data_IF_161501712448
#
_entry.id   IF_161501712448
#
_cell.length_a   1.000
_cell.length_b   1.000
_cell.length_c   1.000
_cell.angle_alpha   90.00
_cell.angle_beta   90.00
_cell.angle_gamma   90.00
#
_symmetry.space_group_name_H-M   'P 1'
#
loop_
_entity.id
_entity.type
_entity.pdbx_description
1 polymer ?
#
# COMPACT_ATOMS: atom_id res chain seq x y z
N UNK A 1 6.52 34.38 16.90
CA UNK A 1 5.18 33.42 16.10
C UNK A 1 5.67 32.18 16.84
N UNK A 2 4.87 31.87 17.26
CA UNK A 2 4.16 30.40 17.22
C UNK A 2 4.53 28.90 16.46
N UNK A 3 4.40 27.79 16.58
CA UNK A 3 4.76 26.95 15.36
C UNK A 3 3.53 26.86 14.92
N UNK A 4 2.45 26.88 15.39
CA UNK A 4 1.49 26.90 14.09
C UNK A 4 1.23 28.07 13.40
N UNK A 5 1.64 29.50 13.50
CA UNK A 5 1.50 30.34 12.82
C UNK A 5 2.39 30.26 11.81
N UNK A 6 3.78 29.82 12.15
CA UNK A 6 4.78 29.70 11.26
C UNK A 6 4.44 28.50 10.25
N UNK A 7 3.97 27.17 10.84
CA UNK A 7 3.35 26.57 9.81
C UNK A 7 2.38 27.31 8.70
N UNK A 8 1.08 27.69 9.18
CA UNK A 8 0.46 28.25 8.26
C UNK A 8 1.07 29.26 7.08
N UNK A 9 1.94 30.26 8.07
CA UNK A 9 2.60 31.08 6.93
C UNK A 9 3.44 30.48 5.95
N UNK A 10 4.22 29.14 6.20
CA UNK A 10 4.95 28.40 5.17
C UNK A 10 3.93 27.67 4.47
N UNK A 11 3.22 27.16 4.78
CA UNK A 11 2.12 27.03 4.02
C UNK A 11 1.15 27.49 2.82
N UNK A 12 1.11 28.60 3.20
CA UNK A 12 0.58 29.91 2.28
C UNK A 12 2.04 30.23 1.48
N UNK A 13 2.80 30.28 2.08
CA UNK A 13 4.08 31.18 0.97
C UNK A 13 4.78 29.63 0.00
N UNK A 14 4.27 28.95 0.13
CA UNK A 14 4.65 27.51 -0.81
C UNK A 14 3.71 27.07 -1.30
N UNK A 15 2.39 27.45 -1.15
CA UNK A 15 1.01 26.70 -1.65
C UNK A 15 1.04 26.10 -3.11
N UNK A 16 1.74 27.31 -4.09
CA UNK A 16 1.75 26.91 -5.70
C UNK A 16 2.93 25.87 -5.88
N UNK A 17 3.82 25.93 -5.17
CA UNK A 17 5.17 25.00 -5.29
C UNK A 17 5.01 23.60 -4.94
N UNK A 18 4.17 23.41 -4.14
CA UNK A 18 3.85 22.38 -3.24
C UNK A 18 2.74 21.27 -4.78
N UNK A 19 1.92 22.53 -4.49
CA UNK A 19 0.84 21.67 -5.53
C UNK A 19 1.70 21.48 -7.10
N UNK A 20 2.65 22.38 -7.45
CA UNK A 20 3.39 22.46 -9.13
C UNK A 20 4.34 20.88 -8.66
N UNK A 21 4.60 20.84 -7.98
CA UNK A 21 5.66 19.51 -7.58
C UNK A 21 4.88 18.40 -7.41
N UNK A 22 4.33 18.56 -6.95
CA UNK A 22 3.48 17.28 -6.36
C UNK A 22 2.65 17.14 -8.12
N UNK A 23 2.10 17.85 -9.00
CA UNK A 23 1.56 17.71 -10.63
C UNK A 23 3.25 16.83 -10.96
N UNK A 24 4.58 17.78 -10.77
CA UNK A 24 5.67 17.38 -12.32
C UNK A 24 6.04 15.69 -11.58
N UNK A 25 5.64 15.22 -10.30
CA UNK A 25 6.15 14.45 -9.78
C UNK A 25 5.35 13.39 -10.52
N UNK A 26 3.92 13.37 -10.38
CA UNK A 26 2.56 12.39 -10.89
C UNK A 26 3.17 12.11 -12.71
N UNK A 27 3.82 13.53 -13.09
CA UNK A 27 3.55 13.15 -14.64
C UNK A 27 5.21 12.02 -14.97
N UNK A 28 5.23 11.73 -13.87
CA UNK A 28 7.09 10.31 -14.17
C UNK A 28 6.12 9.20 -13.42
N UNK A 29 6.13 8.00 -15.20
CA UNK A 29 5.21 6.84 -15.40
C UNK A 29 6.24 5.93 -14.30
N UNK A 30 5.83 6.20 -13.13
CA UNK A 30 6.90 5.29 -12.07
C UNK A 30 6.61 4.04 -11.95
N UNK A 31 6.23 3.43 -13.34
CA UNK A 31 5.38 1.54 -12.59
C UNK A 31 7.00 0.85 -12.74
N UNK A 32 6.97 0.19 -11.83
CA UNK A 32 8.31 -0.82 -11.82
C UNK A 32 7.71 -1.76 -12.58
N UNK A 33 8.70 -2.13 -13.54
CA UNK A 33 9.48 -2.87 -14.61
C UNK A 33 10.73 -3.22 -14.74
N UNK A 34 10.74 -4.43 -15.56
CA UNK A 34 11.97 -4.27 -15.60
C UNK A 34 12.56 -4.34 -17.82
N UNK A 35 13.35 -2.99 -17.31
CA UNK A 35 13.39 -2.23 -19.03
C UNK A 35 14.90 -2.12 -19.78
N UNK A 36 15.89 -3.26 -19.22
CA UNK A 36 17.06 -3.66 -19.36
C UNK A 36 17.98 -2.24 -18.88
N UNK A 37 17.72 -1.71 -18.61
CA UNK A 37 18.20 0.43 -17.74
C UNK A 37 19.26 0.31 -17.07
N UNK A 38 19.57 -0.96 -16.33
CA UNK A 38 20.38 -1.53 -15.06
C UNK A 38 19.99 -1.03 -14.02
N UNK A 39 18.51 -0.20 -14.29
CA UNK A 39 18.18 0.40 -12.71
C UNK A 39 16.99 -0.97 -12.15
N UNK A 40 17.30 -1.07 -10.73
CA UNK A 40 16.65 -2.14 -10.11
C UNK A 40 15.24 -2.41 -10.20
N UNK A 41 14.34 -1.15 -10.38
CA UNK A 41 12.89 -1.37 -10.73
C UNK A 41 12.74 -0.79 -12.09
N UNK A 42 13.44 -0.37 -12.78
CA UNK A 42 13.23 0.59 -14.13
C UNK A 42 13.24 1.75 -14.36
N UNK A 43 13.70 2.56 -15.79
CA UNK A 43 14.58 3.78 -15.54
C UNK A 43 13.19 5.11 -15.65
N UNK A 44 11.71 4.88 -15.36
CA UNK A 44 10.61 5.42 -14.62
C UNK A 44 10.90 5.59 -13.01
N UNK A 45 11.52 4.59 -12.53
CA UNK A 45 11.26 4.40 -11.11
C UNK A 45 12.29 5.43 -10.59
N UNK A 46 13.48 5.37 -11.12
CA UNK A 46 15.17 6.13 -11.39
C UNK A 46 14.55 7.41 -10.91
N UNK A 47 13.94 8.08 -12.44
CA UNK A 47 13.65 9.44 -12.62
C UNK A 47 12.96 9.62 -11.58
N UNK A 48 12.06 9.38 -10.58
CA UNK A 48 11.42 10.17 -9.50
C UNK A 48 12.25 9.71 -8.56
N UNK A 49 13.18 9.15 -8.20
CA UNK A 49 14.22 9.22 -7.32
C UNK A 49 14.95 10.39 -7.86
N UNK A 50 15.50 10.41 -8.76
CA UNK A 50 16.36 11.72 -9.28
C UNK A 50 15.52 12.63 -9.19
N UNK A 51 14.38 13.02 -9.37
CA UNK A 51 13.50 14.29 -8.92
C UNK A 51 13.60 14.71 -7.89
N UNK A 52 13.39 13.44 -6.89
CA UNK A 52 12.89 13.66 -5.42
C UNK A 52 14.60 14.13 -4.70
N UNK A 53 15.47 13.54 -5.51
CA UNK A 53 17.00 13.76 -4.78
C UNK A 53 17.20 15.48 -5.20
N UNK A 54 16.59 15.89 -6.20
CA UNK A 54 17.35 17.36 -7.01
C UNK A 54 15.96 18.56 -5.90
N UNK A 55 14.81 17.52 -5.90
CA UNK A 55 13.72 19.27 -5.18
C UNK A 55 14.50 18.88 -3.51
N UNK A 56 14.58 17.77 -3.37
CA UNK A 56 15.59 17.90 -2.00
C UNK A 56 16.45 18.78 -1.81
N UNK A 57 17.54 19.17 -2.61
CA UNK A 57 18.75 19.98 -2.68
C UNK A 57 18.49 20.96 -2.77
N UNK A 58 17.61 21.51 -3.61
CA UNK A 58 16.42 22.76 -3.75
C UNK A 58 16.21 23.30 -2.65
N UNK A 59 15.43 22.42 -1.56
CA UNK A 59 15.16 23.01 -0.53
C UNK A 59 16.74 22.63 0.79
N UNK A 60 17.07 22.80 0.43
CA UNK A 60 18.93 22.66 1.25
C UNK A 60 18.66 21.49 2.00
N UNK A 61 17.99 20.08 1.93
CA UNK A 61 18.33 19.15 2.43
C UNK A 61 19.72 18.14 1.94
N UNK A 62 20.17 17.48 3.01
CA UNK A 62 21.37 16.10 2.58
C UNK A 62 20.44 14.95 2.16
N UNK A 63 21.19 14.44 1.28
CA UNK A 63 20.19 12.90 0.25
C UNK A 63 21.33 12.35 0.63
N UNK A 64 21.12 10.84 0.45
CA UNK A 64 22.02 9.97 0.06
C UNK A 64 20.81 8.91 -0.63
N UNK A 65 21.85 8.60 -2.09
CA UNK A 65 20.69 7.23 -2.91
C UNK A 65 21.89 6.14 -2.28
N UNK A 66 20.49 5.28 -2.22
CA UNK A 66 20.93 3.90 -2.06
C UNK A 66 20.48 2.84 -3.01
N UNK A 67 21.40 3.26 -4.18
CA UNK A 67 21.26 2.25 -5.62
C UNK A 67 20.25 2.49 -6.24
N UNK A 68 19.36 3.87 -6.24
CA UNK A 68 18.06 4.05 -7.10
C UNK A 68 16.64 2.84 -6.33
N UNK A 69 16.74 2.60 -5.13
CA UNK A 69 16.00 1.75 -4.28
C UNK A 69 15.78 2.53 -3.36
N UNK A 70 16.25 3.09 -2.71
CA UNK A 70 15.75 4.47 -1.99
C UNK A 70 17.12 5.62 -1.97
N UNK A 71 15.87 6.63 -1.26
CA UNK A 71 16.59 7.71 -1.17
C UNK A 71 16.31 8.35 0.43
N UNK A 72 17.56 8.13 1.10
CA UNK A 72 17.62 8.92 2.13
C UNK A 72 17.66 10.14 2.59
N UNK A 73 17.47 11.38 3.26
CA UNK A 73 17.17 12.21 3.31
C UNK A 73 17.10 13.27 4.81
N UNK A 74 18.18 14.37 5.02
CA UNK A 74 18.23 14.27 6.45
C UNK A 74 18.36 16.30 6.11
N UNK A 75 17.79 16.94 7.56
CA UNK A 75 17.92 18.49 7.17
C UNK A 75 19.65 18.56 7.54
N UNK A 76 20.48 17.97 8.21
CA UNK A 76 22.06 17.75 8.22
C UNK A 76 22.81 16.25 8.20
N UNK A 77 24.01 16.56 8.14
CA UNK A 77 24.96 15.22 8.35
C UNK A 77 24.93 15.45 9.57
N UNK A 78 25.40 13.48 9.95
CA UNK A 78 25.88 13.42 11.29
C UNK A 78 24.75 13.66 12.42
N UNK A 79 23.60 13.40 12.05
CA UNK A 79 22.78 13.79 13.44
C UNK A 79 22.65 12.09 14.40
N UNK A 80 22.52 12.83 15.72
CA UNK A 80 22.54 11.88 16.61
C UNK A 80 21.16 11.90 17.40
N UNK A 81 21.30 11.06 18.43
CA UNK A 81 19.87 11.16 19.40
C UNK A 81 19.10 9.73 18.93
N UNK A 82 17.84 9.26 19.37
CA UNK A 82 16.80 8.80 18.89
C UNK A 82 16.61 8.80 17.33
N UNK A 83 16.60 7.39 16.64
CA UNK A 83 16.22 7.37 14.86
C UNK A 83 14.96 7.39 15.00
N UNK A 84 14.15 8.29 13.91
CA UNK A 84 12.90 8.66 13.30
C UNK A 84 12.99 8.27 11.86
N UNK A 85 12.44 7.23 11.65
CA UNK A 85 12.59 7.16 10.20
C UNK A 85 10.81 7.71 9.03
N UNK A 86 10.49 8.25 8.32
CA UNK A 86 9.52 8.28 7.96
C UNK A 86 8.92 7.71 6.50
N UNK A 87 9.06 6.73 5.77
CA UNK A 87 8.91 6.29 4.57
C UNK A 87 7.56 6.70 4.11
N UNK A 88 8.32 6.74 2.84
CA UNK A 88 6.62 7.26 1.54
C UNK A 88 7.99 6.47 0.27
N UNK A 89 7.02 6.16 -0.91
CA UNK A 89 7.16 5.69 -2.27
C UNK A 89 6.76 6.51 -3.33
N UNK A 90 7.98 6.23 -4.09
CA UNK A 90 7.32 6.98 -5.64
C UNK A 90 7.16 6.36 -6.66
N UNK A 91 6.85 4.70 -6.70
CA UNK A 91 6.31 3.76 -7.70
C UNK A 91 5.36 3.86 -7.21
N UNK A 92 4.32 3.12 -8.51
CA UNK A 92 2.79 3.54 -8.39
C UNK A 92 3.18 2.12 -9.34
N UNK A 93 1.38 1.52 -8.91
CA UNK A 93 0.67 0.78 -9.73
C UNK A 93 0.12 1.00 -10.90
N UNK A 94 0.15 0.21 -11.89
CA UNK A 94 -0.18 0.47 -13.61
C UNK A 94 -1.42 1.07 -13.49
N UNK A 95 -1.97 2.07 -14.62
CA UNK A 95 -3.14 2.30 -14.82
C UNK A 95 -4.10 1.46 -15.14
N UNK A 96 -5.74 1.97 -14.80
CA UNK A 96 -6.54 1.33 -15.32
C UNK A 96 -7.17 1.87 -16.95
N UNK A 97 -7.99 1.39 -17.56
CA UNK A 97 -8.64 1.73 -18.87
C UNK A 97 -9.72 2.30 -18.84
N UNK A 98 -10.23 2.67 -17.60
CA UNK A 98 -11.55 3.62 -17.26
C UNK A 98 -11.05 4.97 -17.32
N UNK A 99 -9.87 5.61 -17.10
CA UNK A 99 -9.61 6.70 -16.73
C UNK A 99 -10.69 8.31 -17.35
N UNK A 100 -10.96 8.74 -17.07
CA UNK A 100 -11.70 10.03 -17.85
C UNK A 100 -10.54 11.46 -18.11
N UNK A 101 -8.90 11.07 -17.43
CA UNK A 101 -8.47 12.01 -17.35
C UNK A 101 -7.03 11.21 -17.64
N UNK A 102 -5.85 11.65 -18.15
CA UNK A 102 -5.11 11.12 -18.38
C UNK A 102 -4.08 10.99 -17.11
N UNK A 103 -3.79 9.91 -16.50
CA UNK A 103 -3.31 9.35 -15.29
C UNK A 103 -1.64 9.59 -15.09
N UNK A 104 -1.06 10.39 -16.27
CA UNK A 104 0.13 10.74 -16.23
C UNK A 104 0.38 12.03 -16.34
N UNK A 105 -0.66 13.20 -16.39
CA UNK A 105 -1.06 14.21 -17.04
C UNK A 105 -0.97 15.27 -15.83
N UNK A 106 -0.93 14.85 -14.80
CA UNK A 106 -0.13 15.51 -13.34
C UNK A 106 -0.76 16.83 -13.23
N UNK A 107 -2.57 16.72 -13.26
CA UNK A 107 -3.26 18.53 -13.62
C UNK A 107 -3.77 18.76 -12.30
N UNK A 108 -4.22 19.89 -12.05
CA UNK A 108 -5.16 20.24 -11.10
C UNK A 108 -6.82 20.30 -11.64
N UNK A 109 -7.62 20.26 -10.99
CA UNK A 109 -9.12 19.98 -11.58
C UNK A 109 -9.68 20.64 -9.76
N UNK A 110 -10.52 21.89 -10.47
CA UNK A 110 -10.82 22.08 -8.72
C UNK A 110 -9.98 22.24 -8.22
N UNK A 111 -10.45 21.83 -6.36
CA UNK A 111 -9.62 21.76 -5.60
C UNK A 111 -8.35 20.23 -5.78
N UNK A 112 -8.67 19.52 -6.36
CA UNK A 112 -8.10 18.03 -6.61
C UNK A 112 -6.73 17.93 -7.49
N UNK A 113 -5.66 17.46 -7.17
CA UNK A 113 -4.50 17.07 -8.06
C UNK A 113 -4.79 15.95 -8.82
N UNK A 114 -5.27 15.53 -9.82
CA UNK A 114 -5.56 14.33 -10.61
C UNK A 114 -4.16 13.40 -11.36
N UNK A 115 -4.28 12.30 -11.34
CA UNK A 115 -3.00 11.44 -11.67
C UNK A 115 -2.86 10.21 -10.61
N UNK A 116 -2.42 9.08 -11.36
CA UNK A 116 -1.96 8.05 -10.53
C UNK A 116 -0.57 8.41 -9.90
N UNK A 117 -1.12 7.87 -8.36
CA UNK A 117 0.09 7.94 -7.31
C UNK A 117 0.02 9.30 -6.66
N UNK A 118 -0.86 10.22 -7.02
CA UNK A 118 -0.86 11.28 -6.36
C UNK A 118 -1.63 11.17 -4.68
N UNK A 119 -2.10 9.88 -4.62
CA UNK A 119 -2.58 9.90 -3.15
C UNK A 119 -1.89 8.93 -2.33
N UNK A 120 -1.27 7.72 -3.25
CA UNK A 120 -0.42 6.36 -3.23
C UNK A 120 0.56 6.03 -4.08
N UNK A 121 1.80 6.85 -3.31
CA UNK A 121 2.15 7.60 -2.70
C UNK A 121 2.46 8.91 -2.89
N UNK A 122 3.16 9.54 -3.47
CA UNK A 122 3.77 10.22 -4.49
C UNK A 122 3.22 12.02 -3.82
N UNK A 123 1.90 12.26 -3.13
CA UNK A 123 1.15 13.29 -2.59
C UNK A 123 1.86 13.01 -1.07
N UNK A 124 1.75 12.08 -0.59
CA UNK A 124 2.32 12.16 0.95
C UNK A 124 3.79 12.26 0.87
N UNK A 125 4.59 11.46 -0.01
CA UNK A 125 6.05 11.93 -0.24
C UNK A 125 6.48 13.17 0.02
N UNK A 126 5.88 14.02 -1.33
CA UNK A 126 5.45 15.58 -1.40
C UNK A 126 5.56 16.23 0.17
N UNK A 127 4.24 15.21 0.89
CA UNK A 127 4.01 15.68 2.03
C UNK A 127 5.38 16.26 3.12
N UNK A 128 5.88 14.97 3.20
CA UNK A 128 6.80 14.37 4.16
C UNK A 128 7.93 15.39 3.91
N UNK A 129 8.24 15.45 2.31
CA UNK A 129 9.78 16.57 1.50
C UNK A 129 9.29 17.83 2.73
N UNK A 130 7.89 18.36 2.15
CA UNK A 130 7.97 19.51 2.53
C UNK A 130 7.66 20.13 4.20
N UNK A 131 7.15 18.53 5.04
CA UNK A 131 7.39 18.63 6.26
C UNK A 131 8.87 19.22 7.20
N UNK A 132 9.64 18.18 6.46
CA UNK A 132 10.96 17.94 7.08
C UNK A 132 11.81 19.56 6.23
N UNK A 133 11.74 20.30 5.10
CA UNK A 133 12.13 21.55 5.01
C UNK A 133 11.12 22.66 5.44
N UNK A 134 10.94 22.59 6.39
CA UNK A 134 10.41 23.67 6.97
C UNK A 134 10.95 23.53 8.24
N UNK A 135 11.31 22.34 9.12
CA UNK A 135 12.44 22.99 9.85
C UNK A 135 13.70 23.34 9.55
N UNK A 136 14.30 23.27 8.66
CA UNK A 136 15.33 23.42 7.58
C UNK A 136 15.26 25.17 7.37
N UNK A 137 13.88 25.67 6.77
CA UNK A 137 14.11 26.65 6.51
C UNK A 137 13.61 27.73 7.43
N UNK A 138 12.75 27.28 8.64
CA UNK A 138 12.64 28.35 9.63
C UNK A 138 14.18 28.16 10.86
N UNK A 139 15.00 27.35 10.25
CA UNK A 139 15.90 27.09 11.49
C UNK A 139 15.58 26.21 12.54
N UNK A 140 14.56 25.39 12.99
CA UNK A 140 14.36 25.02 13.66
C UNK A 140 15.27 23.21 14.05
N UNK A 141 15.85 24.11 15.14
CA UNK A 141 16.28 22.50 15.55
C UNK A 141 15.95 20.73 16.07
N UNK A 142 16.21 19.96 15.00
CA UNK A 142 15.98 18.95 15.45
C UNK A 142 16.86 18.22 16.44
N UNK A 143 16.89 17.57 17.61
CA UNK A 143 17.97 16.92 19.00
C UNK A 143 18.06 15.82 18.33
N UNK A 144 16.94 14.89 17.72
CA UNK A 144 17.17 13.74 17.24
C UNK A 144 17.18 13.26 15.66
N UNK A 145 17.68 12.01 15.14
CA UNK A 145 18.65 11.47 14.15
C UNK A 145 16.66 11.81 13.23
N UNK A 146 16.20 12.51 12.42
CA UNK A 146 15.06 12.19 12.20
C UNK A 146 15.24 12.46 10.39
N UNK A 147 14.84 11.38 10.03
CA UNK A 147 15.25 10.90 8.43
C UNK A 147 13.91 10.22 7.62
N UNK A 148 13.76 11.33 6.25
CA UNK A 148 12.81 10.55 5.50
C UNK A 148 13.56 9.47 4.59
N UNK A 149 12.93 8.18 4.02
CA UNK A 149 13.20 7.03 3.47
C UNK A 149 12.10 7.56 2.30
N UNK A 150 12.44 7.76 0.97
CA UNK A 150 11.39 7.15 -0.24
C UNK A 150 12.29 6.27 -1.51
N UNK A 151 11.20 5.01 -1.13
CA UNK A 151 11.25 4.00 -1.30
C UNK A 151 10.89 4.32 -3.38
N UNK A 152 11.09 2.74 -4.00
CA UNK A 152 10.59 2.67 -5.27
C UNK A 152 10.64 1.32 -5.78
N UNK A 153 9.77 0.30 -4.32
CA UNK A 153 9.46 -0.67 -4.95
C UNK A 153 8.39 -1.27 -4.01
N UNK A 154 7.68 -0.37 -3.20
CA UNK A 154 6.48 -0.67 -2.08
C UNK A 154 5.75 -1.38 -2.81
N UNK A 155 4.96 -1.55 -4.06
CA UNK A 155 4.25 -1.80 -4.56
C UNK A 155 4.02 -2.88 -4.99
N UNK A 156 5.32 -3.45 -4.90
CA UNK A 156 5.78 -5.06 -5.80
C UNK A 156 6.50 -5.71 -4.93
N UNK A 157 6.75 -5.20 -3.39
CA UNK A 157 7.42 -6.03 -2.74
C UNK A 157 8.56 -5.75 -1.13
N UNK A 158 8.36 -4.37 -1.58
CA UNK A 158 9.18 -3.82 0.06
C UNK A 158 10.86 -3.79 0.12
N UNK A 159 11.40 -5.01 -1.22
CA UNK A 159 12.90 -4.84 -1.13
C UNK A 159 13.30 -3.62 -1.15
N UNK A 160 13.54 -2.93 -1.39
CA UNK A 160 14.05 -1.46 -1.33
C UNK A 160 14.06 -0.70 0.10
N UNK A 161 13.00 -1.13 0.87
CA UNK A 161 13.08 -0.65 2.45
C UNK A 161 14.08 -1.51 3.03
N UNK A 162 13.73 -2.67 3.10
CA UNK A 162 14.49 -3.98 3.17
C UNK A 162 15.98 -3.98 3.21
N UNK A 163 16.08 -3.31 1.77
CA UNK A 163 17.61 -3.35 1.15
C UNK A 163 18.10 -2.38 2.23
N UNK A 164 17.31 -0.53 2.18
CA UNK A 164 17.56 0.26 3.00
C UNK A 164 18.07 -0.40 4.74
N UNK A 165 17.14 -0.84 5.52
CA UNK A 165 17.26 -1.02 6.48
C UNK A 165 18.27 -2.02 7.24
N UNK A 166 18.64 -2.95 5.91
CA UNK A 166 19.98 -3.75 6.22
C UNK A 166 21.39 -3.25 6.40
N UNK A 167 21.62 -1.87 5.73
CA UNK A 167 22.41 -0.99 5.65
C UNK A 167 22.41 -0.12 6.67
N UNK A 168 21.53 0.84 6.73
CA UNK A 168 21.17 1.38 7.81
C UNK A 168 20.73 1.36 9.45
N UNK A 169 20.29 -0.10 9.77
CA UNK A 169 19.65 -0.72 11.17
C UNK A 169 18.25 -0.31 10.93
N UNK A 170 17.46 -0.68 11.84
CA UNK A 170 16.33 -0.59 12.14
C UNK A 170 16.18 1.02 12.85
N UNK A 171 15.11 1.95 12.97
CA UNK A 171 15.24 2.96 13.75
C UNK A 171 14.73 2.69 15.36
N UNK A 172 14.50 3.65 15.98
CA UNK A 172 13.86 3.59 17.19
C UNK A 172 12.38 3.47 17.02
N UNK A 173 11.65 4.55 16.01
CA UNK A 173 10.80 4.31 15.63
C UNK A 173 10.51 4.37 14.09
N UNK A 174 9.64 3.89 12.90
CA UNK A 174 8.73 4.35 12.03
C UNK A 174 7.85 5.06 12.04
N UNK A 175 7.62 5.25 11.04
CA UNK A 175 6.27 5.64 10.33
C UNK A 175 6.29 5.61 8.84
N UNK A 176 5.06 4.88 8.29
CA UNK A 176 4.47 5.29 6.85
C UNK A 176 3.42 6.48 7.16
N UNK A 177 4.03 6.89 5.62
CA UNK A 177 2.60 7.92 5.60
C UNK A 177 1.93 7.58 4.23
N UNK A 178 1.52 6.51 4.64
CA UNK A 178 0.98 5.65 3.21
C UNK A 178 -0.75 5.19 3.10
N UNK A 179 -1.29 6.29 4.31
CA UNK A 179 -3.05 5.76 4.33
C UNK A 179 -3.13 7.11 4.69
N UNK A 180 -4.13 6.71 5.51
CA UNK A 180 -5.71 7.70 6.19
C UNK A 180 -5.21 8.34 7.24
N UNK A 181 -5.05 9.20 8.43
CA UNK A 181 -5.02 9.55 9.51
C UNK A 181 -6.00 8.99 10.60
N UNK A 182 -6.00 8.64 11.85
CA UNK A 182 -5.37 9.59 12.72
C UNK A 182 -4.18 8.29 12.39
N UNK A 183 -3.64 7.13 12.69
CA UNK A 183 -2.74 6.29 12.76
C UNK A 183 -3.17 4.94 12.88
N UNK A 184 -2.63 4.24 11.74
CA UNK A 184 -2.70 2.90 11.68
C UNK A 184 -1.98 2.14 12.60
N UNK A 185 -2.38 1.25 13.45
CA UNK A 185 -1.57 1.09 14.60
C UNK A 185 -1.32 -0.40 14.61
N UNK A 186 -1.70 -1.22 13.40
CA UNK A 186 -1.83 -2.77 13.06
C UNK A 186 -1.72 -2.78 11.56
N UNK A 187 -1.06 -3.55 10.96
CA UNK A 187 -1.98 -4.24 9.41
C UNK A 187 -1.79 -6.13 9.74
N UNK A 188 -2.92 -6.29 9.00
CA UNK A 188 -3.21 -7.91 9.12
C UNK A 188 -1.76 -8.83 8.35
N UNK A 189 -1.84 -9.77 8.87
CA UNK A 189 -1.09 -10.81 8.13
C UNK A 189 -1.49 -11.24 6.60
N UNK A 190 -0.53 -11.59 5.97
CA UNK A 190 -0.82 -11.89 4.60
C UNK A 190 0.05 -13.22 4.03
N UNK A 191 -1.33 -14.02 3.27
CA UNK A 191 -0.62 -15.48 3.06
C UNK A 191 -0.99 -15.12 1.66
N UNK A 192 -0.50 -15.54 0.40
CA UNK A 192 -0.88 -15.99 -0.75
C UNK A 192 -0.44 -17.39 -1.49
N UNK A 193 -1.21 -18.13 -1.59
CA UNK A 193 -1.44 -19.58 -1.40
C UNK A 193 -2.34 -19.91 -2.69
N UNK A 194 -1.54 -21.08 -4.00
CA UNK A 194 -2.42 -21.57 -4.55
C UNK A 194 -2.65 -22.69 -4.16
N UNK A 195 -3.66 -23.14 -5.29
CA UNK A 195 -4.24 -24.96 -5.24
C UNK A 195 -4.47 -24.73 -6.82
N UNK A 196 -3.69 -25.73 -7.55
CA UNK A 196 -3.93 -26.66 -9.09
C UNK A 196 -4.57 -28.12 -8.65
N UNK A 197 -4.96 -28.10 -9.85
CA UNK A 197 -6.02 -29.67 -10.05
C UNK A 197 -6.40 -29.55 -11.14
N UNK A 198 -6.38 -30.75 -11.75
CA UNK A 198 -6.45 -31.37 -13.52
C UNK A 198 -7.85 -30.64 -14.02
N UNK A 199 -7.76 -30.24 -15.10
CA UNK A 199 -9.10 -29.51 -15.50
C UNK A 199 -9.87 -30.57 -16.33
N UNK A 200 -11.48 -30.21 -16.58
CA UNK A 200 -12.11 -31.14 -17.11
C UNK A 200 -11.96 -30.91 -18.52
N UNK A 201 -12.34 -32.45 -19.24
CA UNK A 201 -11.75 -32.35 -20.83
C UNK A 201 -11.72 -31.40 -21.49
N UNK A 202 -13.67 -30.93 -21.60
CA UNK A 202 -14.38 -29.70 -22.02
C UNK A 202 -13.78 -28.43 -22.16
N UNK A 203 -13.08 -27.94 -21.17
CA UNK A 203 -12.21 -26.99 -20.76
C UNK A 203 -11.02 -26.95 -20.95
N UNK A 204 -10.80 -25.51 -22.14
CA UNK A 204 -10.00 -25.54 -23.06
C UNK A 204 -9.02 -24.45 -22.15
N UNK A 205 -9.82 -23.49 -21.15
CA UNK A 205 -8.81 -22.24 -20.65
C UNK A 205 -9.70 -21.65 -20.12
N UNK A 206 -8.92 -21.31 -18.39
CA UNK A 206 -9.88 -20.29 -17.47
C UNK A 206 -8.60 -19.46 -17.23
N UNK A 207 -8.69 -18.22 -17.32
CA UNK A 207 -7.53 -17.36 -17.32
C UNK A 207 -7.68 -15.92 -16.87
N UNK A 208 -7.76 -15.44 -15.74
CA UNK A 208 -7.94 -14.11 -15.46
C UNK A 208 -6.84 -12.96 -15.51
N UNK A 209 -7.35 -11.30 -16.21
CA UNK A 209 -6.46 -10.20 -16.31
C UNK A 209 -6.93 -9.25 -15.78
N UNK A 210 -5.73 -8.48 -15.01
CA UNK A 210 -5.84 -7.29 -14.65
C UNK A 210 -4.02 -6.96 -13.74
N UNK A 211 -4.44 -5.75 -13.20
CA UNK A 211 -3.16 -5.53 -12.86
C UNK A 211 -2.79 -6.34 -11.89
N UNK A 212 -1.09 -6.13 -11.68
CA UNK A 212 -0.82 -7.89 -10.71
C UNK A 212 -0.75 -6.97 -9.54
N UNK A 213 -0.70 -5.99 -8.77
CA UNK A 213 -1.61 -5.52 -7.54
C UNK A 213 -2.97 -5.18 -7.21
N UNK A 214 -3.51 -5.83 -7.84
CA UNK A 214 -5.11 -5.77 -7.53
C UNK A 214 -5.28 -7.44 -6.66
N UNK A 215 -6.15 -7.30 -5.99
CA UNK A 215 -6.82 -8.11 -5.22
C UNK A 215 -7.63 -8.90 -6.06
N UNK A 216 -8.05 -8.51 -7.03
CA UNK A 216 -9.65 -8.64 -7.61
C UNK A 216 -9.30 -8.54 -8.90
N UNK A 217 -9.02 -9.41 -10.43
CA UNK A 217 -8.93 -9.41 -11.50
C UNK A 217 -10.42 -8.49 -12.39
N UNK A 218 -9.97 -7.72 -13.53
CA UNK A 218 -10.74 -7.29 -13.95
C UNK A 218 -11.67 -8.01 -14.79
N UNK A 219 -10.92 -8.71 -15.31
CA UNK A 219 -11.91 -10.02 -15.95
C UNK A 219 -11.38 -11.04 -16.48
N UNK A 220 -12.31 -12.32 -16.15
CA UNK A 220 -11.58 -13.84 -16.26
C UNK A 220 -12.32 -14.19 -17.80
N UNK A 221 -11.70 -14.81 -18.29
CA UNK A 221 -12.06 -15.69 -19.83
C UNK A 221 -11.66 -17.04 -19.59
N UNK A 222 -12.54 -17.55 -20.10
CA UNK A 222 -12.63 -19.23 -20.43
C UNK A 222 -13.22 -19.59 -21.64
N UNK A 223 -12.71 -20.70 -22.22
CA UNK A 223 -12.91 -21.43 -23.28
C UNK A 223 -13.35 -22.70 -22.75
N UNK A 224 -15.03 -23.29 -22.90
CA UNK A 224 -15.36 -24.33 -22.45
C UNK A 224 -16.40 -24.90 -23.76
N UNK A 225 -16.51 -26.16 -24.22
CA UNK A 225 -16.93 -26.71 -25.42
C UNK A 225 -16.78 -25.73 -26.71
N UNK A 226 -15.41 -25.70 -27.03
CA UNK A 226 -15.03 -24.55 -27.85
C UNK A 226 -16.04 -22.75 -28.06
N UNK A 227 -17.16 -22.81 -26.58
CA UNK A 227 -17.34 -21.30 -26.41
C UNK A 227 -16.44 -20.63 -25.50
N UNK A 228 -16.52 -19.32 -25.96
CA UNK A 228 -15.61 -18.69 -25.42
C UNK A 228 -16.51 -17.65 -24.20
N UNK A 229 -16.36 -17.36 -23.27
CA UNK A 229 -17.33 -16.70 -22.07
C UNK A 229 -15.71 -15.70 -21.35
N UNK A 230 -16.24 -13.88 -21.79
CA UNK A 230 -15.98 -13.33 -21.06
C UNK A 230 -16.68 -12.89 -19.74
N UNK A 231 -16.34 -12.51 -18.92
CA UNK A 231 -16.90 -11.93 -17.49
C UNK A 231 -16.16 -11.10 -16.82
N UNK A 232 -16.59 -9.53 -16.76
CA UNK A 232 -15.67 -8.09 -16.95
C UNK A 232 -16.36 -8.00 -15.36
N UNK A 233 -15.90 -6.86 -14.62
CA UNK A 233 -15.71 -6.55 -13.55
C UNK A 233 -16.97 -5.15 -13.77
N UNK A 234 -18.32 -5.43 -13.05
CA UNK A 234 -19.47 -4.33 -13.52
C UNK A 234 -20.01 -4.45 -12.46
N UNK A 235 -20.64 -3.74 -11.97
CA UNK A 235 -21.54 -3.27 -10.40
C UNK A 235 -22.45 -4.88 -10.22
N UNK A 236 -22.74 -5.11 -11.05
CA UNK A 236 -23.32 -7.39 -10.22
C UNK A 236 -22.19 -8.19 -10.55
N UNK A 237 -21.41 -7.73 -11.03
CA UNK A 237 -19.89 -8.94 -11.36
C UNK A 237 -18.33 -8.15 -10.40
N UNK A 238 -18.61 -8.23 -9.07
CA UNK A 238 -17.31 -7.74 -8.81
C UNK A 238 -16.12 -8.34 -8.63
N UNK A 239 -16.12 -9.80 -8.21
CA UNK A 239 -15.17 -10.37 -8.99
C UNK A 239 -15.46 -11.24 -9.64
N UNK A 240 -14.88 -11.04 -10.77
CA UNK A 240 -15.14 -11.92 -12.30
C UNK A 240 -14.65 -13.47 -12.09
N UNK A 241 -13.25 -13.64 -11.28
CA UNK A 241 -12.94 -15.11 -11.29
C UNK A 241 -13.70 -15.62 -10.42
N UNK A 242 -13.74 -15.02 -8.87
CA UNK A 242 -15.22 -15.86 -8.14
C UNK A 242 -16.55 -16.43 -8.97
N UNK A 243 -17.09 -15.41 -9.53
CA UNK A 243 -18.25 -15.53 -10.43
C UNK A 243 -17.79 -17.15 -11.55
N UNK A 244 -17.02 -16.81 -12.09
CA UNK A 244 -16.65 -17.99 -12.95
C UNK A 244 -16.68 -19.18 -12.58
N UNK A 245 -16.16 -19.33 -11.32
CA UNK A 245 -16.15 -20.49 -10.47
C UNK A 245 -16.90 -20.85 -9.49
N UNK A 246 -18.49 -20.10 -9.60
CA UNK A 246 -19.46 -20.47 -8.59
C UNK A 246 -20.39 -20.92 -9.48
N UNK A 247 -20.52 -20.91 -11.04
CA UNK A 247 -21.54 -21.66 -11.63
C UNK A 247 -21.65 -22.94 -11.52
N UNK A 248 -22.89 -23.56 -12.13
CA UNK A 248 -22.93 -24.96 -11.65
C UNK A 248 -22.10 -25.97 -12.91
N UNK A 249 -20.85 -25.04 -13.64
CA UNK A 249 -20.42 -25.95 -14.58
C UNK A 249 -19.29 -26.59 -14.23
N UNK A 250 -18.94 -27.69 -14.22
CA UNK A 250 -18.11 -28.36 -13.58
C UNK A 250 -16.21 -28.17 -14.40
N UNK A 251 -15.73 -27.50 -13.45
CA UNK A 251 -14.41 -26.92 -14.36
C UNK A 251 -13.18 -28.21 -14.07
N UNK A 252 -13.57 -28.94 -12.78
CA UNK A 252 -12.27 -29.83 -12.46
C UNK A 252 -12.23 -31.37 -12.99
N UNK A 253 -11.24 -32.30 -13.53
CA UNK A 253 -11.40 -33.68 -13.81
C UNK A 253 -12.13 -34.42 -12.66
N UNK A 254 -11.57 -34.24 -11.67
CA UNK A 254 -11.94 -35.09 -10.34
C UNK A 254 -13.51 -34.30 -9.76
N UNK A 255 -14.30 -34.93 -9.34
CA UNK A 255 -15.75 -34.81 -8.53
C UNK A 255 -15.08 -34.21 -6.73
N UNK A 256 -13.62 -35.08 -6.43
CA UNK A 256 -13.35 -34.40 -5.00
C UNK A 256 -12.44 -33.31 -5.72
N UNK A 257 -11.60 -33.24 -6.34
CA UNK A 257 -11.25 -31.97 -6.20
C UNK A 257 -12.09 -30.73 -6.46
N UNK A 258 -13.18 -30.58 -7.66
CA UNK A 258 -14.44 -29.88 -7.74
C UNK A 258 -14.75 -29.49 -6.27
N UNK A 259 -15.07 -30.30 -5.76
CA UNK A 259 -15.81 -30.29 -4.21
C UNK A 259 -15.42 -29.38 -3.39
N UNK A 260 -13.77 -29.85 -3.15
CA UNK A 260 -13.05 -29.41 -2.07
C UNK A 260 -12.34 -27.59 -2.16
N UNK A 261 -12.14 -27.25 -3.85
CA UNK A 261 -11.96 -25.80 -4.52
C UNK A 261 -13.31 -25.28 -4.07
N UNK A 262 -14.82 -25.87 -4.52
CA UNK A 262 -16.13 -25.24 -4.24
C UNK A 262 -15.99 -24.98 -2.91
N UNK A 263 -15.72 -25.77 -1.68
CA UNK A 263 -15.74 -25.26 -0.31
C UNK A 263 -14.69 -24.57 0.00
N UNK A 264 -13.63 -24.12 -1.00
CA UNK A 264 -12.92 -23.07 -0.58
C UNK A 264 -13.67 -21.57 -0.95
N UNK A 265 -13.95 -21.65 -2.25
CA UNK A 265 -14.68 -20.85 -2.48
C UNK A 265 -16.00 -20.17 -2.16
N UNK A 266 -16.70 -21.32 -1.21
CA UNK A 266 -17.92 -20.31 -0.28
C UNK A 266 -17.43 -20.28 0.74
N UNK A 267 -16.08 -20.60 1.34
CA UNK A 267 -15.86 -20.48 2.78
C UNK A 267 -14.78 -19.28 2.59
N UNK A 268 -15.39 -17.77 3.20
CA UNK A 268 -15.12 -16.67 2.91
C UNK A 268 -14.36 -16.17 4.41
N UNK A 269 -14.46 -16.98 5.45
CA UNK A 269 -13.65 -16.62 6.48
C UNK A 269 -12.54 -17.73 7.21
N UNK A 270 -12.66 -18.81 6.24
CA UNK A 270 -11.01 -19.79 6.13
C UNK A 270 -11.88 -21.04 6.82
N UNK A 271 -12.70 -21.24 7.34
CA UNK A 271 -13.18 -22.73 8.21
C UNK A 271 -12.82 -23.84 7.86
N UNK A 272 -13.02 -23.77 6.48
CA UNK A 272 -12.96 -24.93 5.65
C UNK A 272 -11.25 -25.46 5.79
N UNK A 273 -10.67 -24.34 5.83
CA UNK A 273 -9.32 -24.23 6.14
C UNK A 273 -8.55 -24.39 7.44
N UNK A 274 -9.64 -24.18 8.28
CA UNK A 274 -9.03 -24.31 9.93
C UNK A 274 -8.41 -22.84 10.24
N UNK A 275 -8.56 -21.75 9.42
CA UNK A 275 -8.16 -20.64 9.72
C UNK A 275 -8.39 -19.93 10.00
N UNK A 276 -10.07 -19.92 10.47
CA UNK A 276 -11.19 -19.03 11.00
C UNK A 276 -10.60 -18.68 12.40
N UNK A 277 -10.55 -17.30 12.56
CA UNK A 277 -10.12 -16.69 13.46
C UNK A 277 -10.82 -14.80 13.77
N UNK A 278 -10.98 -14.64 14.81
CA UNK A 278 -11.50 -13.25 15.36
C UNK A 278 -11.02 -12.36 16.57
N UNK A 279 -10.42 -11.28 16.05
CA UNK A 279 -10.03 -10.69 17.41
C UNK A 279 -10.55 -9.25 17.36
N UNK A 280 -10.39 -8.43 18.42
CA UNK A 280 -11.47 -6.84 18.10
C UNK A 280 -10.68 -6.34 17.81
N UNK A 281 -9.28 -6.13 17.44
CA UNK A 281 -8.50 -5.13 16.56
C UNK A 281 -8.53 -5.07 15.06
N UNK A 282 -8.78 -6.05 15.00
CA UNK A 282 -8.20 -6.45 13.22
C UNK A 282 -9.76 -7.01 12.97
N UNK A 283 -10.67 -7.59 13.62
CA UNK A 283 -11.82 -8.46 13.46
C UNK A 283 -11.14 -9.58 13.11
N UNK A 284 -11.95 -10.05 11.62
CA UNK A 284 -11.43 -11.93 11.10
C UNK A 284 -10.83 -11.97 10.26
N UNK A 285 -10.44 -13.29 10.22
CA UNK A 285 -10.25 -13.58 8.89
C UNK A 285 -10.70 -13.50 7.38
N UNK A 286 -9.99 -13.12 6.36
CA UNK A 286 -10.54 -13.12 5.21
C UNK A 286 -9.92 -14.23 4.06
N UNK A 287 -10.43 -14.65 3.16
CA UNK A 287 -10.29 -15.49 1.98
C UNK A 287 -10.86 -15.06 0.80
N UNK A 288 -9.97 -14.80 0.21
CA UNK A 288 -10.39 -14.32 -1.21
C UNK A 288 -9.77 -15.14 -2.59
N UNK A 289 -10.80 -15.47 -3.52
CA UNK A 289 -9.84 -15.96 -4.79
C UNK A 289 -9.40 -14.61 -5.85
N UNK A 290 -8.77 -14.17 -6.53
CA UNK A 290 -8.42 -13.45 -7.39
C UNK A 290 -7.38 -13.52 -8.76
N UNK A 291 -7.17 -14.85 -8.63
CA UNK A 291 -6.50 -15.05 -10.11
C UNK A 291 -7.04 -16.31 -10.82
N UNK A 292 -6.54 -16.59 -11.39
CA UNK A 292 -6.92 -18.23 -12.14
C UNK A 292 -5.88 -18.01 -13.49
N UNK A 293 -5.69 -19.37 -13.30
CA UNK A 293 -4.87 -19.30 -14.59
C UNK A 293 -4.71 -20.51 -15.04
N UNK A 294 -4.95 -21.30 -16.15
CA UNK A 294 -4.81 -22.58 -16.72
C UNK A 294 -3.73 -22.62 -17.87
N UNK A 295 -3.05 -24.30 -17.66
CA UNK A 295 -2.21 -24.65 -18.74
C UNK A 295 -2.81 -25.59 -19.74
N UNK A 296 -2.24 -26.66 -19.91
CA UNK A 296 -2.45 -27.70 -21.04
C UNK A 296 -3.55 -28.76 -20.03
N UNK A 297 -2.84 -29.28 -18.73
CA UNK A 297 -3.58 -30.37 -17.70
C UNK A 297 -4.32 -29.59 -16.64
N UNK A 298 -3.88 -28.55 -15.90
CA UNK A 298 -4.11 -28.39 -14.60
C UNK A 298 -5.04 -26.23 -14.99
N UNK A 299 -6.14 -26.30 -13.69
CA UNK A 299 -6.49 -25.27 -13.26
C UNK A 299 -6.14 -24.64 -12.06
N UNK A 300 -5.40 -23.25 -12.16
CA UNK A 300 -4.45 -23.08 -10.63
C UNK A 300 -5.23 -21.55 -10.42
N UNK A 301 -5.69 -22.21 -9.63
CA UNK A 301 -6.49 -20.75 -8.51
C UNK A 301 -5.52 -20.33 -7.20
N UNK A 302 -5.13 -18.88 -7.21
CA UNK A 302 -4.19 -18.25 -5.99
C UNK A 302 -5.62 -17.17 -5.42
N UNK A 303 -5.27 -17.39 -4.08
CA UNK A 303 -5.98 -16.94 -3.31
C UNK A 303 -5.17 -16.20 -1.84
N UNK A 304 -5.73 -15.14 -1.61
CA UNK A 304 -5.10 -13.92 -0.60
C UNK A 304 -5.98 -14.22 0.57
N UNK A 305 -5.14 -14.19 1.56
CA UNK A 305 -5.59 -14.77 2.78
C UNK A 305 -5.15 -13.52 3.74
N UNK A 306 -6.35 -12.61 4.38
CA UNK A 306 -5.65 -12.02 5.43
C UNK A 306 -6.17 -12.53 7.08
N UNK A 307 -5.28 -12.37 7.62
CA UNK A 307 -4.79 -12.76 8.95
C UNK A 307 -5.52 -11.83 9.94
N UNK A 308 -6.22 -12.17 11.25
CA UNK A 308 -6.25 -11.22 11.84
C UNK A 308 -5.00 -10.89 12.75
N UNK A 309 -4.36 -9.88 13.65
CA UNK A 309 -2.33 -9.90 13.87
C UNK A 309 -2.54 -10.82 15.20
N UNK A 310 -3.58 -11.34 16.14
CA UNK A 310 -3.29 -12.23 16.75
C UNK A 310 -3.08 -13.79 16.41
N UNK A 311 -3.29 -14.02 15.13
CA UNK A 311 -3.45 -15.25 14.45
C UNK A 311 -2.28 -15.81 13.82
N UNK A 312 -1.10 -16.49 14.51
CA UNK A 312 -0.01 -16.91 13.73
C UNK A 312 0.16 -17.54 12.84
N UNK A 313 0.76 -16.66 12.07
CA UNK A 313 0.43 -16.94 10.30
C UNK A 313 1.54 -17.92 10.05
N UNK A 314 2.53 -18.41 10.88
CA UNK A 314 3.32 -19.96 10.62
C UNK A 314 1.94 -21.12 10.71
N UNK A 315 0.93 -20.87 11.78
CA UNK A 315 0.24 -21.62 12.09
C UNK A 315 -1.22 -21.81 11.05
N UNK A 316 -1.00 -21.14 9.87
CA UNK A 316 -1.90 -20.69 8.97
C UNK A 316 -1.28 -21.38 7.77
N UNK A 317 0.03 -20.96 7.62
CA UNK A 317 0.97 -21.95 6.73
C UNK A 317 0.56 -23.22 6.65
N UNK A 318 1.40 -23.62 8.21
CA UNK A 318 0.68 -24.71 8.23
C UNK A 318 -0.71 -26.15 8.18
N UNK A 319 -1.56 -25.00 8.59
CA UNK A 319 -2.96 -25.81 8.17
C UNK A 319 -3.25 -25.38 6.62
N UNK A 320 -3.37 -24.91 6.05
CA UNK A 320 -2.52 -25.02 4.53
C UNK A 320 -2.03 -26.08 3.78
N UNK A 321 -0.81 -26.09 3.94
CA UNK A 321 -0.17 -27.24 3.89
C UNK A 321 -0.82 -28.95 4.03
N UNK A 322 -1.18 -28.81 5.73
CA UNK A 322 -2.21 -29.81 5.93
C UNK A 322 -3.61 -29.98 5.68
N UNK A 323 -3.83 -28.91 4.80
CA UNK A 323 -5.28 -29.07 3.83
C UNK A 323 -5.28 -29.59 2.73
N UNK A 324 -4.11 -29.43 1.89
CA UNK A 324 -3.59 -30.00 0.72
C UNK A 324 -3.30 -31.38 0.75
N UNK A 325 -2.23 -31.97 1.78
CA UNK A 325 -2.04 -33.51 2.40
C UNK A 325 -3.29 -34.43 2.93
N UNK A 326 -4.62 -33.64 3.01
CA UNK A 326 -5.74 -34.25 3.33
C UNK A 326 -6.29 -34.28 2.55
N UNK A 327 -6.56 -33.29 1.45
CA UNK A 327 -7.17 -33.11 0.53
C UNK A 327 -6.84 -33.96 -1.05
N UNK A 328 -5.52 -33.84 -1.20
CA UNK A 328 -4.99 -34.59 -1.94
C UNK A 328 -4.45 -33.41 -3.09
N UNK A 329 -4.92 -32.00 -2.72
CA UNK A 329 -4.88 -31.30 -3.56
C UNK A 329 -3.41 -30.58 -3.48
N UNK A 330 -2.74 -30.31 -4.73
CA UNK A 330 -1.42 -29.40 -4.98
C UNK A 330 -2.00 -28.03 -4.30
N UNK A 331 -0.97 -27.69 -3.58
CA UNK A 331 -1.33 -26.45 -2.63
C UNK A 331 -0.01 -25.90 -2.32
N UNK A 332 0.26 -24.58 -2.41
CA UNK A 332 1.53 -24.18 -3.10
C UNK A 332 1.51 -22.62 -2.01
N UNK A 333 2.56 -22.26 -1.36
CA UNK A 333 2.54 -21.24 -0.82
C UNK A 333 3.16 -19.91 -1.44
N UNK A 334 2.68 -19.05 -2.02
CA UNK A 334 3.27 -17.87 -3.14
C UNK A 334 4.01 -16.66 -2.57
N UNK A 335 3.40 -16.66 -0.84
CA UNK A 335 3.44 -14.94 -0.26
C UNK A 335 3.36 -15.05 1.05
N UNK A 336 4.10 -14.74 1.77
CA UNK A 336 3.89 -15.06 3.57
C UNK A 336 4.60 -13.55 3.95
N UNK A 337 3.15 -12.58 4.56
CA UNK A 337 3.94 -11.36 5.01
C UNK A 337 3.30 -11.23 6.29
N UNK A 338 4.10 -11.54 7.46
CA UNK A 338 3.88 -10.87 9.18
C UNK A 338 3.08 -9.98 9.47
N UNK A 339 1.65 -9.84 9.98
CA UNK A 339 1.39 -8.97 10.48
C UNK A 339 1.89 -8.30 11.17
N UNK A 340 1.43 -6.95 11.77
CA UNK A 340 1.87 -6.22 13.28
C UNK A 340 0.99 -5.81 13.87
N UNK A 341 0.81 -5.76 14.94
CA UNK A 341 0.51 -4.57 16.08
C UNK A 341 1.15 -3.64 17.26
N UNK A 342 0.70 -2.36 17.13
CA UNK A 342 0.87 -1.87 18.18
C UNK A 342 -0.19 -1.09 18.98
N UNK A 343 -0.42 -1.55 20.61
CA UNK A 343 -1.20 -1.36 21.37
C UNK A 343 -1.19 0.42 21.32
N UNK A 344 -2.92 0.79 21.36
CA UNK A 344 -3.09 1.89 21.16
C UNK A 344 -3.06 3.06 22.38
N UNK A 345 -2.06 2.26 23.57
CA UNK A 345 -1.46 2.78 24.68
C UNK A 345 -0.07 3.25 24.35
N UNK A 346 0.49 2.79 23.72
CA UNK A 346 1.74 2.75 22.97
C UNK A 346 1.63 4.33 22.97
N UNK A 347 3.37 4.82 23.88
CA UNK A 347 3.15 6.34 23.67
C UNK A 347 3.25 7.42 22.39
N UNK A 348 3.56 6.76 21.40
CA UNK A 348 3.84 7.58 20.06
C UNK A 348 2.33 6.93 19.02
N UNK A 349 1.88 6.25 19.21
CA UNK A 349 0.73 5.72 18.78
C UNK A 349 -0.67 6.97 19.43
N UNK A 350 -0.54 6.84 20.62
CA UNK A 350 -1.62 7.81 21.81
C UNK A 350 -1.25 9.27 21.31
N UNK A 351 0.15 9.58 21.15
CA UNK A 351 0.40 10.95 21.25
C UNK A 351 -0.11 11.76 19.47
N UNK A 352 -0.10 10.55 18.62
CA UNK A 352 0.25 10.65 17.07
C UNK A 352 -1.55 11.16 17.02
N UNK A 353 -2.64 9.97 17.77
CA UNK A 353 -3.78 9.93 17.65
C UNK A 353 -4.36 11.30 18.32
N UNK A 354 -3.98 11.99 19.09
CA UNK A 354 -4.34 12.63 20.33
C UNK A 354 -4.26 13.90 19.79
N UNK A 355 -2.58 14.06 18.98
CA UNK A 355 -2.41 15.47 18.04
C UNK A 355 -3.81 15.48 17.13
N UNK A 356 -4.20 14.74 16.38
CA UNK A 356 -4.58 14.84 15.72
C UNK A 356 -6.17 15.29 15.47
N UNK A 357 -6.15 14.07 16.75
CA UNK A 357 -8.40 14.73 17.67
C UNK A 357 -8.18 16.39 17.92
N UNK A 358 -6.82 16.53 18.82
CA UNK A 358 -7.08 18.04 18.72
C UNK A 358 -6.53 19.12 17.85
N UNK A 359 -6.14 19.07 16.96
CA UNK A 359 -5.97 19.68 15.99
C UNK A 359 -6.96 19.51 14.66
N UNK A 360 -8.02 18.56 14.87
CA UNK A 360 -9.50 18.69 13.64
C UNK A 360 -10.48 18.77 14.69
N UNK A 361 -10.12 18.45 16.12
CA UNK A 361 -11.70 18.98 16.89
C UNK A 361 -12.19 17.08 16.75
N UNK A 362 -11.63 16.15 16.08
CA UNK A 362 -11.76 14.58 16.23
C UNK A 362 -12.21 14.28 17.54
N UNK A 363 -12.61 12.80 17.52
CA UNK A 363 -12.52 12.06 18.51
C UNK A 363 -12.11 10.38 17.66
N UNK A 364 -11.35 10.23 16.92
CA UNK A 364 -11.11 9.00 16.19
C UNK A 364 -9.48 8.10 17.10
N UNK A 365 -9.90 6.85 16.69
CA UNK A 365 -8.68 5.98 17.43
C UNK A 365 -7.80 5.23 16.47
N UNK A 366 -6.84 4.88 16.93
CA UNK A 366 -6.09 3.94 16.32
C UNK A 366 -6.46 2.89 15.37
N UNK A 367 -6.47 2.51 14.31
CA UNK A 367 -7.07 1.52 13.98
C UNK A 367 -5.49 0.17 12.95
N UNK A 368 -6.55 -1.08 12.82
CA UNK A 368 -5.45 -1.78 11.81
C UNK A 368 -6.19 -1.87 11.14
N UNK A 369 -5.11 -1.73 9.73
CA UNK A 369 -5.81 -2.21 8.31
C UNK A 369 -5.32 -3.43 8.03
N UNK A 370 -6.78 -3.63 6.29
CA UNK A 370 -6.05 -4.95 6.04
C UNK A 370 -4.97 -4.85 4.98
N UNK A 371 -4.45 -3.70 4.66
CA UNK A 371 -3.76 -3.74 3.40
C UNK A 371 -2.15 -4.23 3.69
N UNK A 372 -0.92 -3.52 3.70
CA UNK A 372 0.84 -3.79 3.71
C UNK A 372 1.12 -2.45 3.38
N UNK A 373 1.93 -1.71 4.20
CA UNK A 373 2.69 -0.67 3.75
C UNK A 373 4.19 -0.93 4.75
N UNK A 374 5.08 -0.09 4.31
CA UNK A 374 6.29 0.01 4.90
C UNK A 374 6.04 -0.07 6.34
N UNK A 375 5.25 0.50 7.24
CA UNK A 375 5.02 0.24 8.55
C UNK A 375 5.56 -1.12 9.38
N UNK A 376 5.03 -2.25 8.32
CA UNK A 376 5.57 -3.64 8.69
C UNK A 376 6.68 -3.97 9.26
N UNK A 377 7.13 -3.30 8.09
CA UNK A 377 8.87 -3.69 8.32
C UNK A 377 10.00 -2.64 9.34
N UNK A 378 9.50 -2.21 9.87
CA UNK A 378 10.14 -1.45 11.24
C UNK A 378 9.86 -2.34 12.71
N UNK A 379 11.16 -2.92 13.17
CA UNK A 379 10.66 -3.80 14.51
C UNK A 379 9.51 -2.86 15.48
N UNK A 380 9.35 -1.31 15.15
CA UNK A 380 8.09 -0.26 16.60
C UNK A 380 7.95 0.70 14.80
N UNK A 381 6.51 0.72 14.76
CA UNK A 381 6.27 1.74 14.35
C UNK A 381 4.63 1.59 13.80
N UNK A 382 4.45 2.53 12.92
CA UNK A 382 2.98 2.70 12.23
C UNK A 382 2.87 3.75 11.46
N UNK A 383 1.51 3.45 10.36
CA UNK A 383 1.27 4.49 10.12
C UNK A 383 0.88 5.75 10.42
N UNK A 384 1.01 6.72 9.68
CA UNK A 384 0.46 8.19 10.63
C UNK A 384 0.24 8.85 8.79
N UNK A 385 -0.92 9.09 8.21
CA UNK A 385 -1.40 9.76 7.45
C UNK A 385 -1.18 9.89 5.99
N UNK A 386 -1.42 10.96 5.14
CA UNK A 386 -1.68 10.79 3.71
C UNK A 386 -3.03 11.44 3.57
N UNK A 387 -3.81 10.67 3.91
CA UNK A 387 -5.01 10.76 3.40
C UNK A 387 -6.08 11.40 4.47
N UNK A 388 -7.49 11.61 4.37
CA UNK A 388 -8.66 12.28 5.19
C UNK A 388 -9.64 11.24 5.11
N UNK A 389 -10.09 10.10 6.13
CA UNK A 389 -10.91 8.74 6.45
C UNK A 389 -12.39 9.60 5.62
N UNK A 390 -12.45 10.83 6.12
CA UNK A 390 -13.60 10.97 5.87
C UNK A 390 -13.97 11.91 4.26
N UNK A 391 -12.75 11.98 3.62
CA UNK A 391 -13.36 12.74 2.32
C UNK A 391 -14.43 12.25 1.57
N UNK A 392 -15.09 13.03 0.89
CA UNK A 392 -16.11 12.78 -0.05
C UNK A 392 -15.50 12.96 -1.19
N UNK A 393 -14.73 12.81 -2.02
CA UNK A 393 -14.26 13.00 -3.35
C UNK A 393 -15.54 13.20 -4.55
N UNK A 394 -15.24 14.17 -5.14
CA UNK A 394 -16.77 14.59 -6.42
C UNK A 394 -16.46 13.71 -7.59
N UNK A 395 -15.77 12.61 -7.43
CA UNK A 395 -15.27 11.76 -8.95
C UNK A 395 -17.11 10.60 -9.02
N UNK A 396 -17.10 10.26 -10.21
CA UNK A 396 -17.93 9.00 -10.20
C UNK A 396 -17.86 7.69 -9.43
N UNK A 397 -18.45 6.70 -8.89
CA UNK A 397 -18.02 5.82 -8.34
C UNK A 397 -16.96 4.95 -9.07
N UNK A 398 -16.20 4.27 -8.20
CA UNK A 398 -15.18 3.53 -8.41
C UNK A 398 -14.03 4.71 -9.06
N UNK A 399 -13.98 6.22 -9.20
CA UNK A 399 -12.93 6.69 -9.13
C UNK A 399 -12.51 7.64 -8.22
N UNK A 400 -11.19 8.58 -8.29
CA UNK A 400 -10.47 9.34 -7.55
C UNK A 400 -10.22 8.27 -6.05
N UNK A 401 -10.58 7.25 -5.81
CA UNK A 401 -9.31 6.42 -5.04
C UNK A 401 -8.25 5.86 -5.82
N UNK A 402 -7.03 5.90 -4.69
CA UNK A 402 -6.14 5.12 -4.84
C UNK A 402 -6.31 3.62 -5.31
N UNK A 403 -5.35 3.50 -6.59
CA UNK A 403 -5.32 1.95 -7.19
C UNK A 403 -6.50 2.41 -8.44
N UNK A 404 -7.04 3.11 -8.06
CA UNK A 404 -8.67 3.63 -8.89
C UNK A 404 -8.19 3.69 -10.19
N UNK A 405 -9.15 4.26 -11.40
CA UNK A 405 -9.35 5.25 -12.19
C UNK A 405 -9.31 6.88 -11.62
N UNK A 406 -9.14 7.90 -12.39
CA UNK A 406 -8.79 8.94 -11.84
C UNK A 406 -8.72 9.80 -10.48
N UNK A 407 -7.24 8.57 -10.30
CA UNK A 407 -6.88 8.76 -8.69
C UNK A 407 -6.49 10.34 -8.21
N UNK A 408 -7.40 10.78 -7.28
CA UNK A 408 -7.01 12.00 -6.94
C UNK A 408 -6.77 12.38 -5.97
N UNK A 409 -5.88 13.99 -5.41
CA UNK A 409 -5.66 14.18 -3.61
C UNK A 409 -5.93 15.40 -3.94
N UNK A 410 -6.80 15.87 -2.74
CA UNK A 410 -7.14 17.47 -2.23
C UNK A 410 -6.32 17.83 -1.90
N UNK A 411 -5.97 19.31 -2.31
CA UNK A 411 -5.11 19.83 -1.93
C UNK A 411 -5.05 20.45 -0.50
N UNK A 412 -6.25 20.79 -0.15
CA UNK A 412 -6.22 21.17 1.16
C UNK A 412 -5.85 19.37 2.57
N UNK A 413 -6.41 18.55 1.97
CA UNK A 413 -5.96 17.53 2.78
C UNK A 413 -4.35 17.67 2.51
N UNK A 414 -3.77 17.54 1.60
CA UNK A 414 -2.23 17.39 1.09
C UNK A 414 -1.84 18.76 2.19
N UNK A 415 -2.39 19.85 2.14
CA UNK A 415 -1.39 20.94 3.11
C UNK A 415 -1.68 20.27 4.74
N UNK A 416 -2.80 19.43 4.87
CA UNK A 416 -3.18 19.09 6.20
C UNK A 416 -2.10 18.19 6.21
N UNK A 417 -2.01 17.37 5.71
CA UNK A 417 -0.70 16.53 5.57
C UNK A 417 0.89 17.04 5.99
N UNK A 418 0.88 17.78 5.47
CA UNK A 418 2.23 18.24 5.58
C UNK A 418 2.49 18.90 7.14
N UNK A 419 0.83 19.69 7.74
CA UNK A 419 0.74 20.02 8.83
C UNK A 419 1.08 19.12 9.95
N UNK A 420 0.25 18.27 9.89
CA UNK A 420 0.44 17.10 11.11
C UNK A 420 2.05 16.64 11.17
N UNK A 421 2.56 16.09 9.66
CA UNK A 421 4.07 15.87 9.60
C UNK A 421 4.75 16.65 10.68
N UNK A 422 4.50 17.95 10.26
CA UNK A 422 5.66 19.07 10.89
C UNK A 422 5.28 18.86 12.47
N UNK A 423 4.00 18.66 13.11
CA UNK A 423 3.53 18.52 14.62
C UNK A 423 3.96 17.02 15.14
N UNK A 424 3.58 16.41 14.41
CA UNK A 424 4.27 14.63 14.53
C UNK A 424 5.91 14.94 14.68
N UNK A 425 6.61 15.34 14.22
CA UNK A 425 7.98 15.29 13.83
C UNK A 425 8.03 16.01 15.13
N UNK A 426 7.29 17.10 15.04
CA UNK A 426 8.47 18.36 16.08
C UNK A 426 7.51 17.09 18.32
N UNK A 427 6.52 16.77 17.67
CA UNK A 427 6.33 16.11 19.02
C UNK A 427 7.41 15.16 19.61
N UNK A 428 7.39 14.13 18.70
CA UNK A 428 8.04 13.19 19.27
C UNK A 428 9.88 13.32 19.21
N UNK A 429 10.24 14.49 18.34
CA UNK A 429 11.94 15.02 18.25
C UNK A 429 11.50 15.41 19.93
N UNK A 430 10.84 16.29 20.74
CA UNK A 430 10.57 16.81 21.80
C UNK A 430 10.57 15.49 22.88
N UNK A 431 9.27 14.69 22.49
CA UNK A 431 9.67 13.78 23.37
C UNK A 431 10.61 12.97 23.71
N UNK A 432 11.53 12.46 23.08
CA UNK A 432 13.02 11.82 22.79
C UNK A 432 14.19 12.90 23.72
N UNK A 433 13.89 14.34 23.87
CA UNK A 433 14.68 14.78 24.33
C UNK A 433 14.53 15.26 25.52
#
# INVERSE_FOLDING_TARGET
>A
MNLKEQIEEYLQKNKFEIVSRTCDLVKIPSINVEDHSGKPYGIECAKAIDFCDQLCKEKYLVTKNYDYRCLEVMCRENQTGKRLIIATHADVVPTVDDNIYDPFAGKVYGDYIVGRGVVDDKGPLIASLYALAFFKEYGIPLKNDIRLVFGSNEECGMDDLQYYLERAGQPDWGLAVDDDFPTVNGEKGLVHFSISAPKAEHVESVNSYGSKQRLVHDYCESTINGENMVIGRTEKVINPVLHRFTGEERLFKNDQDEKYIREILADIDGHCLGINHFDEMSGKTSVKVFKAESDAQNITLTFDIRTPVTLDIDDVVEKLIAYGKKTGLEVKIVKVSKGYYQKPENEIVSMLTELYNKEFNANEKPYVMGACTYARLFDNGCGFGGGNPHEVKPFPKGHGAAHGADEAHNIYVLFDAIKMLILGIKAIDDKWS
#
